data_IF_914235409197
#
_entry.id   IF_914235409197
#
_cell.length_a   1.000
_cell.length_b   1.000
_cell.length_c   1.000
_cell.angle_alpha   90.00
_cell.angle_beta   90.00
_cell.angle_gamma   90.00
#
_symmetry.space_group_name_H-M   'P 1'
#
loop_
_entity.id
_entity.type
_entity.pdbx_description
1 polymer ?
#
# COMPACT_ATOMS: atom_id res chain seq x y z
N UNK A 1 -6.21 -33.09 14.66
CA UNK A 1 -5.53 -32.20 14.42
C UNK A 1 -5.37 -31.29 12.80
N UNK A 2 -4.82 -32.41 11.92
CA UNK A 2 -4.45 -31.34 10.83
C UNK A 2 -5.30 -30.82 10.64
N UNK A 3 -6.93 -30.88 10.71
CA UNK A 3 -8.14 -29.89 9.62
C UNK A 3 -7.96 -28.68 10.12
N UNK A 4 -7.92 -28.59 11.55
CA UNK A 4 -7.88 -27.04 12.16
C UNK A 4 -6.71 -26.44 12.02
N UNK A 5 -5.60 -26.51 11.38
CA UNK A 5 -3.92 -26.33 11.23
C UNK A 5 -4.43 -25.91 9.61
N UNK A 6 -4.97 -26.96 9.18
CA UNK A 6 -5.67 -26.29 7.79
C UNK A 6 -6.02 -25.07 7.42
N UNK A 7 -7.08 -25.36 7.98
CA UNK A 7 -7.83 -23.76 7.85
C UNK A 7 -7.64 -22.56 8.62
N UNK A 8 -6.71 -22.48 9.68
CA UNK A 8 -5.99 -21.38 10.12
C UNK A 8 -4.81 -20.69 9.26
N UNK A 9 -4.13 -21.92 8.02
CA UNK A 9 -3.35 -21.04 7.71
C UNK A 9 -3.81 -21.03 5.69
N UNK A 10 -4.81 -21.76 5.76
CA UNK A 10 -5.76 -21.29 4.48
C UNK A 10 -6.26 -19.61 5.08
N UNK A 11 -6.93 -19.46 5.78
CA UNK A 11 -7.55 -18.49 6.38
C UNK A 11 -6.33 -17.12 6.33
N UNK A 12 -5.50 -17.05 6.73
CA UNK A 12 -4.10 -16.41 6.90
C UNK A 12 -3.69 -16.02 5.38
N UNK A 13 -3.53 -17.08 4.47
CA UNK A 13 -3.44 -16.90 3.40
C UNK A 13 -4.50 -16.18 2.59
N UNK A 14 -5.63 -16.30 2.88
CA UNK A 14 -6.38 -15.32 1.94
C UNK A 14 -6.63 -13.88 2.53
N UNK A 15 -6.31 -13.75 3.58
CA UNK A 15 -6.20 -12.60 4.26
C UNK A 15 -4.79 -11.80 4.01
N UNK A 16 -3.57 -12.38 4.09
CA UNK A 16 -2.52 -11.95 2.91
C UNK A 16 -2.95 -11.45 1.74
N UNK A 17 -3.78 -12.52 0.79
CA UNK A 17 -3.60 -11.63 -0.63
C UNK A 17 -4.53 -11.13 -1.12
N UNK A 18 -5.72 -10.44 0.54
CA UNK A 18 -6.86 -9.83 0.46
C UNK A 18 -6.52 -8.03 0.53
N UNK A 19 -5.11 -8.35 1.56
CA UNK A 19 -4.59 -6.96 1.71
C UNK A 19 -3.81 -6.80 0.50
N UNK A 20 -2.55 -8.00 -0.30
CA UNK A 20 -1.97 -7.57 -1.01
C UNK A 20 -2.56 -6.58 -2.21
N UNK A 21 -4.11 -7.72 -2.91
CA UNK A 21 -4.95 -6.76 -3.60
C UNK A 21 -5.47 -5.31 -3.31
N UNK A 22 -5.32 -5.17 -2.11
CA UNK A 22 -6.01 -3.73 -1.75
C UNK A 22 -4.89 -2.71 -1.57
N UNK A 23 -4.07 -3.15 -1.12
CA UNK A 23 -2.39 -2.24 -1.23
C UNK A 23 -1.87 -1.62 -2.85
N UNK A 24 -2.25 -3.12 -4.04
CA UNK A 24 -1.98 -2.23 -4.92
C UNK A 24 -3.24 -1.74 -6.15
N UNK A 25 -4.51 -1.62 -5.42
CA UNK A 25 -5.88 -0.58 -5.55
C UNK A 25 -5.21 0.49 -5.02
N UNK A 26 -4.82 0.41 -3.87
CA UNK A 26 -4.46 1.70 -3.23
C UNK A 26 -3.42 2.42 -3.70
N UNK A 27 -2.17 2.05 -4.59
CA UNK A 27 -1.04 2.38 -5.05
C UNK A 27 -1.72 3.00 -6.64
N UNK A 28 -2.64 2.06 -7.09
CA UNK A 28 -3.20 2.16 -8.64
C UNK A 28 -3.88 3.23 -8.12
N UNK A 29 -4.96 3.84 -7.45
CA UNK A 29 -6.02 4.72 -7.00
C UNK A 29 -5.13 6.05 -7.02
N UNK A 30 -4.21 5.83 -5.76
CA UNK A 30 -3.18 7.28 -5.66
C UNK A 30 -2.23 7.86 -6.92
N UNK A 31 -2.10 7.02 -7.63
CA UNK A 31 -1.41 7.22 -9.14
C UNK A 31 -2.53 7.72 -9.84
N UNK A 32 -3.79 7.34 -9.54
CA UNK A 32 -4.93 7.99 -10.67
C UNK A 32 -5.15 9.15 -10.21
N UNK A 33 -5.31 9.43 -8.82
CA UNK A 33 -5.72 11.03 -8.44
C UNK A 33 -4.15 11.99 -8.96
N UNK A 34 -3.09 11.66 -8.61
CA UNK A 34 -1.73 11.89 -9.06
C UNK A 34 -2.04 12.65 -10.56
N UNK A 35 -2.12 11.48 -11.30
CA UNK A 35 -2.55 12.07 -12.84
C UNK A 35 -3.43 12.97 -13.04
N UNK A 36 -4.88 12.46 -12.47
CA UNK A 36 -5.78 13.65 -12.81
C UNK A 36 -5.61 15.10 -12.05
N UNK A 37 -4.86 15.16 -11.19
CA UNK A 37 -4.33 16.61 -10.82
C UNK A 37 -2.95 16.96 -12.13
N UNK A 38 -2.46 16.63 -11.97
CA UNK A 38 -1.45 16.79 -13.47
C UNK A 38 -2.07 17.30 -14.42
N UNK A 39 -2.86 16.62 -15.27
CA UNK A 39 -4.13 17.08 -16.12
C UNK A 39 -4.68 18.12 -16.04
N UNK A 40 -5.28 17.82 -14.80
CA UNK A 40 -6.12 18.65 -14.81
C UNK A 40 -5.73 20.50 -14.70
N UNK A 41 -4.36 20.24 -14.02
CA UNK A 41 -3.38 21.81 -13.51
C UNK A 41 -3.23 21.90 -15.06
N UNK A 42 -2.37 21.30 -15.91
CA UNK A 42 -2.06 21.70 -17.10
C UNK A 42 -3.30 22.30 -18.27
N UNK A 43 -4.01 21.88 -18.11
CA UNK A 43 -5.52 22.39 -18.94
C UNK A 43 -5.51 23.63 -18.28
N UNK A 44 -5.90 24.04 -16.84
CA UNK A 44 -5.76 25.03 -16.25
C UNK A 44 -4.65 26.03 -15.74
N UNK A 45 -3.60 25.80 -16.22
CA UNK A 45 -2.31 26.84 -15.99
C UNK A 45 -1.94 27.22 -16.99
N UNK A 46 -2.09 28.74 -16.86
CA UNK A 46 -1.35 29.85 -17.76
C UNK A 46 -0.19 30.21 -16.77
N UNK A 47 0.81 28.96 -17.66
CA UNK A 47 2.60 29.26 -17.38
C UNK A 47 3.23 30.62 -16.93
N UNK A 48 2.41 31.56 -17.46
CA UNK A 48 2.80 32.73 -17.04
C UNK A 48 3.46 33.41 -15.34
N UNK A 49 1.85 32.84 -14.52
CA UNK A 49 1.76 33.23 -13.24
C UNK A 49 2.60 32.02 -12.08
N UNK A 50 3.85 32.80 -11.20
CA UNK A 50 4.75 31.84 -11.03
C UNK A 50 3.58 31.23 -9.60
N UNK A 51 2.63 31.50 -9.21
CA UNK A 51 1.92 31.22 -8.00
C UNK A 51 1.17 29.65 -8.38
N UNK A 52 0.81 29.90 -9.86
CA UNK A 52 0.10 28.13 -10.32
C UNK A 52 1.47 27.08 -9.65
N UNK A 53 2.64 27.61 -10.27
CA UNK A 53 3.91 26.55 -10.17
C UNK A 53 3.74 26.09 -8.93
N UNK A 54 4.30 26.96 -8.19
CA UNK A 54 3.82 26.58 -6.27
C UNK A 54 3.07 25.74 -6.12
N UNK A 55 1.47 26.09 -6.63
CA UNK A 55 0.25 25.34 -6.31
C UNK A 55 0.90 23.95 -6.56
N UNK A 56 0.67 23.54 -8.14
CA UNK A 56 1.15 22.26 -8.38
C UNK A 56 2.31 21.86 -7.80
N UNK A 57 3.67 22.31 -7.19
CA UNK A 57 4.50 21.46 -6.54
C UNK A 57 4.29 20.97 -5.07
N UNK A 58 3.76 22.02 -4.48
CA UNK A 58 2.54 21.96 -2.97
C UNK A 58 2.03 20.69 -3.22
N UNK A 59 0.86 20.95 -4.26
CA UNK A 59 0.05 19.49 -4.19
C UNK A 59 0.77 18.42 -4.72
N UNK A 60 1.86 18.50 -5.41
CA UNK A 60 2.30 16.59 -5.69
C UNK A 60 2.99 16.70 -4.68
N UNK A 61 3.89 17.56 -4.13
CA UNK A 61 4.66 17.26 -2.63
C UNK A 61 3.72 16.76 -1.59
N UNK A 62 2.34 17.01 -1.22
CA UNK A 62 1.82 16.86 -0.25
C UNK A 62 1.24 15.44 -0.28
N UNK A 63 0.68 14.97 -1.85
CA UNK A 63 0.09 13.69 -2.40
C UNK A 63 1.38 12.80 -2.22
N UNK A 64 2.29 13.33 -2.99
CA UNK A 64 3.33 11.97 -3.18
C UNK A 64 3.57 11.34 -1.61
N UNK A 65 3.52 12.08 -0.42
CA UNK A 65 4.18 12.19 0.76
C UNK A 65 2.99 11.04 0.99
N UNK A 66 1.66 11.19 0.96
CA UNK A 66 0.40 10.11 0.81
C UNK A 66 0.66 8.75 0.49
N UNK A 67 1.43 9.02 -0.70
CA UNK A 67 1.95 7.74 -1.53
C UNK A 67 2.53 6.83 -0.62
N UNK A 68 3.91 7.60 -0.32
CA UNK A 68 5.36 7.47 0.31
C UNK A 68 4.47 6.62 1.93
N UNK A 69 3.82 7.50 2.42
CA UNK A 69 3.36 6.38 3.44
C UNK A 69 2.45 5.38 3.63
N UNK A 70 1.32 5.56 2.44
CA UNK A 70 0.82 3.76 1.83
C UNK A 70 2.20 2.93 1.41
N UNK A 71 2.55 2.92 1.04
CA UNK A 71 3.67 2.19 0.14
C UNK A 71 4.56 1.52 1.35
N UNK A 72 4.91 2.52 2.63
CA UNK A 72 5.41 2.08 3.74
C UNK A 72 4.86 1.42 4.72
N UNK A 73 3.62 1.63 5.15
CA UNK A 73 2.72 0.17 5.21
C UNK A 73 2.12 -0.35 4.99
N UNK A 74 2.52 -0.74 3.38
CA UNK A 74 2.39 -2.08 3.21
C UNK A 74 3.41 -2.89 3.15
N UNK A 75 4.71 -2.28 2.92
CA UNK A 75 6.17 -3.31 3.62
C UNK A 75 6.28 -3.52 4.35
N UNK A 76 5.35 -2.61 5.67
CA UNK A 76 5.65 -2.83 6.90
C UNK A 76 4.73 -4.38 7.41
N UNK A 77 2.86 -3.98 7.14
CA UNK A 77 2.18 -5.03 6.96
C UNK A 77 2.57 -6.55 6.64
N UNK A 78 3.53 -6.41 5.42
CA UNK A 78 3.61 -7.81 4.93
C UNK A 78 5.53 -8.49 5.42
N UNK A 79 5.79 -7.76 6.28
CA UNK A 79 6.85 -7.59 7.02
C UNK A 79 6.49 -8.28 8.49
N UNK A 80 5.62 -7.79 9.19
CA UNK A 80 4.46 -8.58 10.29
C UNK A 80 4.08 -9.54 9.58
N UNK A 81 3.50 -9.89 8.61
CA UNK A 81 2.91 -10.93 8.42
C UNK A 81 4.08 -12.13 8.03
N UNK A 82 5.11 -12.05 7.85
CA UNK A 82 5.88 -13.08 7.64
C UNK A 82 6.92 -13.30 8.45
N UNK A 83 6.70 -12.53 9.53
CA UNK A 83 7.19 -12.74 11.26
C UNK A 83 6.30 -13.45 12.05
N UNK A 84 4.82 -13.22 11.97
CA UNK A 84 4.09 -14.21 12.50
C UNK A 84 4.13 -15.62 11.72
N UNK A 85 4.18 -15.63 10.55
CA UNK A 85 4.42 -16.71 10.11
C UNK A 85 5.41 -17.97 10.44
N UNK A 86 6.35 -17.18 10.07
CA UNK A 86 8.13 -18.15 11.10
C UNK A 86 7.70 -18.35 12.48
N UNK A 87 7.22 -17.53 12.90
CA UNK A 87 6.83 -17.97 14.63
C UNK A 87 5.93 -18.97 14.90
N UNK A 88 4.63 -19.18 13.91
CA UNK A 88 4.19 -20.10 13.99
C UNK A 88 4.14 -21.38 13.20
N UNK A 89 5.09 -20.99 12.56
CA UNK A 89 6.06 -22.33 11.96
C UNK A 89 7.37 -22.90 13.05
N UNK A 90 8.25 -22.03 13.59
CA UNK A 90 9.04 -22.73 14.69
C UNK A 90 8.25 -23.30 16.08
N UNK A 91 7.04 -22.09 16.27
CA UNK A 91 6.27 -23.36 17.99
C UNK A 91 5.36 -24.51 17.08
N UNK A 92 5.55 -25.05 15.86
CA UNK A 92 5.28 -26.46 15.11
C UNK A 92 6.13 -27.30 15.23
N UNK A 93 7.57 -26.40 15.29
CA UNK A 93 8.94 -27.32 15.09
C UNK A 93 8.87 -28.01 16.16
N UNK A 94 8.61 -27.53 17.35
CA UNK A 94 9.22 -27.37 18.83
C UNK A 94 8.12 -28.55 19.29
N UNK A 95 7.24 -28.62 18.72
CA UNK A 95 5.82 -30.03 19.29
C UNK A 95 6.16 -31.50 18.57
N UNK A 96 7.01 -30.83 17.46
CA UNK A 96 6.98 -32.79 17.24
C UNK A 96 9.06 -32.99 17.61
#
# INVERSE_FOLDING_TARGET
>A
MENNLNKIRENTLQQIEKNERNYKLAIFGFAAVELIFIVAFILLADFSNRTHLLMLITTIAGYSIVGFCLIALGIHNNRNTLRILQAIQLSNTDEN
#
